data_IF_703041724256
#
_entry.id   IF_703041724256
#
_cell.length_a   1.000
_cell.length_b   1.000
_cell.length_c   1.000
_cell.angle_alpha   90.00
_cell.angle_beta   90.00
_cell.angle_gamma   90.00
#
_symmetry.space_group_name_H-M   'P 1'
#
loop_
_entity.id
_entity.type
_entity.pdbx_description
1 polymer ?
#
# COMPACT_ATOMS: atom_id res chain seq x y z
N UNK A 1 -48.21 33.36 -10.06
CA UNK A 1 -46.93 34.34 -11.06
C UNK A 1 -45.75 34.04 -10.31
N UNK A 2 -45.56 35.37 -9.11
CA UNK A 2 -44.43 35.07 -8.48
C UNK A 2 -43.99 34.12 -7.44
N UNK A 3 -44.76 32.58 -7.18
CA UNK A 3 -43.79 31.54 -6.72
C UNK A 3 -43.03 30.55 -7.64
N UNK A 4 -43.21 30.69 -8.90
CA UNK A 4 -42.50 30.10 -9.67
C UNK A 4 -40.88 30.34 -10.09
N UNK A 5 -41.09 32.09 -10.29
CA UNK A 5 -39.68 32.64 -10.18
C UNK A 5 -38.79 32.24 -8.92
N UNK A 6 -39.28 32.01 -7.64
CA UNK A 6 -38.74 32.33 -6.75
C UNK A 6 -37.95 30.99 -6.61
N UNK A 7 -38.72 29.54 -6.77
CA UNK A 7 -37.92 28.18 -7.12
C UNK A 7 -36.98 27.85 -8.32
N UNK A 8 -37.08 28.74 -9.32
CA UNK A 8 -36.46 28.28 -10.30
C UNK A 8 -35.05 29.48 -10.35
N UNK A 9 -35.13 30.57 -9.61
CA UNK A 9 -33.94 31.55 -8.87
C UNK A 9 -32.62 30.58 -8.11
N UNK A 10 -33.54 29.65 -6.74
CA UNK A 10 -33.02 29.10 -6.45
C UNK A 10 -31.74 27.75 -7.01
N UNK A 11 -32.76 27.30 -7.80
CA UNK A 11 -32.45 26.26 -8.33
C UNK A 11 -31.01 26.57 -8.90
N UNK A 12 -31.12 27.48 -9.83
CA UNK A 12 -29.91 28.18 -10.34
C UNK A 12 -28.42 28.74 -9.84
N UNK A 13 -28.85 29.11 -8.50
CA UNK A 13 -28.03 29.56 -7.50
C UNK A 13 -27.54 27.85 -6.83
N UNK A 14 -28.09 26.77 -6.12
CA UNK A 14 -26.99 25.79 -5.93
C UNK A 14 -26.70 25.02 -7.17
N UNK A 15 -27.13 25.22 -8.56
CA UNK A 15 -26.31 24.57 -9.57
C UNK A 15 -24.79 25.58 -9.63
N UNK A 16 -25.39 26.69 -9.76
CA UNK A 16 -23.96 27.59 -9.77
C UNK A 16 -22.69 27.36 -8.65
N UNK A 17 -23.31 27.19 -7.46
CA UNK A 17 -22.21 27.11 -6.15
C UNK A 17 -21.89 25.69 -5.85
N UNK A 18 -22.17 24.54 -6.64
CA UNK A 18 -21.67 23.10 -6.96
C UNK A 18 -20.94 22.91 -7.89
N UNK A 19 -19.96 23.88 -8.80
CA UNK A 19 -19.06 23.55 -9.62
C UNK A 19 -17.71 24.42 -8.71
N UNK A 20 -17.83 24.58 -8.06
CA UNK A 20 -16.30 24.67 -7.18
C UNK A 20 -15.60 23.43 -6.34
N UNK A 21 -16.12 22.62 -7.17
CA UNK A 21 -14.83 21.42 -6.79
C UNK A 21 -13.55 21.38 -7.47
N UNK A 22 -12.54 22.41 -6.36
CA UNK A 22 -11.20 22.71 -6.73
C UNK A 22 -10.46 21.40 -7.15
N UNK A 23 -10.37 21.65 -8.38
CA UNK A 23 -9.49 20.31 -9.01
C UNK A 23 -7.84 20.95 -8.39
N UNK A 24 -8.16 19.74 -7.17
CA UNK A 24 -7.06 19.95 -6.69
C UNK A 24 -5.94 19.37 -7.30
N UNK A 25 -5.06 20.32 -7.59
CA UNK A 25 -3.62 20.00 -8.22
C UNK A 25 -3.20 18.49 -8.31
N UNK A 26 -3.23 18.06 -9.45
CA UNK A 26 -2.76 16.91 -9.37
C UNK A 26 -1.00 16.90 -9.32
N UNK A 27 -0.49 16.53 -8.36
CA UNK A 27 0.94 16.18 -7.61
C UNK A 27 1.30 15.13 -8.39
N UNK A 28 2.26 15.30 -9.01
CA UNK A 28 3.08 14.46 -9.95
C UNK A 28 4.37 14.30 -9.12
N UNK A 29 4.61 12.89 -9.06
CA UNK A 29 5.99 12.02 -8.16
C UNK A 29 6.91 13.07 -8.86
N UNK A 30 7.62 12.64 -10.33
CA UNK A 30 8.70 13.50 -11.13
C UNK A 30 8.69 14.98 -10.75
N UNK A 31 7.24 15.87 -9.94
CA UNK A 31 7.83 17.37 -9.89
C UNK A 31 8.25 17.64 -8.29
N UNK A 32 8.06 16.49 -7.53
CA UNK A 32 8.29 16.61 -5.79
C UNK A 32 9.77 16.69 -5.57
N UNK A 33 10.15 17.50 -4.84
CA UNK A 33 11.63 17.28 -4.64
C UNK A 33 12.32 16.24 -3.64
N UNK A 34 13.51 15.87 -4.22
CA UNK A 34 13.85 14.87 -3.15
C UNK A 34 14.76 15.36 -1.69
N UNK A 35 13.62 15.62 -0.64
CA UNK A 35 14.08 16.53 0.50
C UNK A 35 14.80 15.42 1.80
N UNK A 36 13.38 14.62 2.24
CA UNK A 36 13.43 13.71 2.94
C UNK A 36 14.36 12.37 2.86
N UNK A 37 15.56 12.76 4.27
CA UNK A 37 16.61 10.99 4.39
C UNK A 37 15.45 9.99 4.75
N UNK A 38 14.83 9.22 4.33
CA UNK A 38 14.47 7.60 5.10
C UNK A 38 14.96 6.52 5.47
N UNK A 39 15.17 5.89 6.30
CA UNK A 39 15.57 4.83 6.84
C UNK A 39 14.68 4.03 7.39
N UNK A 40 15.06 2.76 7.30
CA UNK A 40 13.82 1.58 8.51
C UNK A 40 15.24 0.62 8.54
N UNK A 41 14.76 0.04 9.61
CA UNK A 41 15.27 -0.79 10.46
C UNK A 41 16.16 -2.60 9.82
N UNK A 42 15.05 -2.92 9.21
CA UNK A 42 15.24 -4.36 8.54
C UNK A 42 16.48 -3.97 7.66
N UNK A 43 17.29 -4.84 7.32
CA UNK A 43 18.56 -5.33 6.66
C UNK A 43 18.16 -5.44 4.94
N UNK A 44 18.83 -5.33 4.36
CA UNK A 44 18.92 -6.00 2.80
C UNK A 44 18.12 -7.18 2.55
N UNK A 45 17.14 -7.47 2.60
CA UNK A 45 16.55 -9.18 1.50
C UNK A 45 15.79 -9.46 2.92
N UNK A 46 16.21 -9.13 4.66
CA UNK A 46 15.34 -9.48 5.23
C UNK A 46 13.78 -9.58 5.38
N UNK A 47 13.56 -11.38 6.20
CA UNK A 47 11.98 -11.52 6.13
C UNK A 47 11.50 -11.23 7.02
N UNK A 48 10.21 -10.72 7.25
CA UNK A 48 9.36 -9.92 8.31
C UNK A 48 8.37 -10.52 7.79
N UNK A 49 7.31 -11.50 8.91
CA UNK A 49 6.18 -11.88 9.33
C UNK A 49 5.20 -10.66 9.52
N UNK A 50 4.16 -10.47 8.78
CA UNK A 50 2.95 -9.79 8.68
C UNK A 50 2.69 -10.38 10.13
N UNK A 51 1.91 -9.44 11.24
CA UNK A 51 0.99 -9.40 12.81
C UNK A 51 2.32 -9.78 13.51
N UNK A 52 3.56 -10.18 13.69
CA UNK A 52 4.48 -10.38 14.44
C UNK A 52 5.75 -9.34 14.42
N UNK A 53 6.26 -9.05 13.08
CA UNK A 53 7.91 -8.32 13.25
C UNK A 53 7.13 -6.75 13.48
N UNK A 54 8.21 -6.55 13.71
CA UNK A 54 8.30 -4.86 14.24
C UNK A 54 9.56 -3.90 13.29
N UNK A 55 9.11 -3.05 12.47
CA UNK A 55 10.43 -2.40 11.71
C UNK A 55 10.27 -0.79 12.44
N UNK A 56 11.48 -0.48 12.88
CA UNK A 56 11.34 1.10 13.23
C UNK A 56 11.45 1.90 11.44
N UNK A 57 10.96 2.82 11.27
CA UNK A 57 11.24 3.84 10.29
C UNK A 57 11.55 5.14 10.77
N UNK A 58 12.87 6.14 9.96
CA UNK A 58 13.49 6.95 10.46
C UNK A 58 13.32 7.69 9.67
N UNK A 59 12.88 9.23 9.66
CA UNK A 59 13.17 10.54 8.45
C UNK A 59 13.31 11.75 9.22
N UNK A 60 14.27 12.35 8.35
CA UNK A 60 14.26 14.15 8.73
C UNK A 60 14.50 14.72 7.24
N UNK A 61 15.24 16.03 7.41
CA UNK A 61 15.68 16.78 6.41
C UNK A 61 16.93 15.95 6.31
N UNK A 62 17.07 16.24 4.75
CA UNK A 62 18.49 15.78 4.44
C UNK A 62 19.74 16.92 4.53
N UNK A 63 20.78 16.51 5.15
CA UNK A 63 21.84 17.12 5.51
C UNK A 63 21.99 18.31 4.33
N UNK A 64 21.93 17.33 3.15
CA UNK A 64 22.43 17.87 2.04
C UNK A 64 21.65 19.70 1.77
N UNK A 65 20.17 19.67 2.23
CA UNK A 65 19.08 20.55 2.13
C UNK A 65 19.35 21.82 3.14
N UNK A 66 18.86 23.04 2.54
CA UNK A 66 19.13 24.21 3.79
C UNK A 66 18.91 24.40 4.17
N UNK A 67 18.67 24.93 5.51
CA UNK A 67 17.77 24.79 6.91
C UNK A 67 16.67 25.80 6.53
N UNK A 68 15.25 25.31 6.99
CA UNK A 68 14.23 25.96 6.77
C UNK A 68 13.09 25.50 5.62
N UNK A 69 14.05 24.64 4.26
CA UNK A 69 13.20 23.91 3.53
C UNK A 69 12.09 23.15 3.46
N UNK A 70 12.16 22.59 5.18
CA UNK A 70 10.71 21.97 6.04
C UNK A 70 9.93 23.34 6.19
N UNK A 71 10.15 24.16 5.94
CA UNK A 71 8.90 24.85 6.47
C UNK A 71 7.40 24.95 6.42
N UNK A 72 7.09 24.37 4.91
CA UNK A 72 5.99 24.19 4.54
C UNK A 72 5.24 22.80 5.03
N UNK A 73 6.16 22.02 5.11
CA UNK A 73 5.88 20.50 6.35
C UNK A 73 5.05 20.74 7.27
N UNK A 74 3.93 20.32 6.70
CA UNK A 74 2.76 20.62 8.14
C UNK A 74 3.32 18.75 8.96
N UNK A 75 2.34 17.78 7.86
CA UNK A 75 2.79 17.02 8.07
C UNK A 75 3.69 15.77 7.31
N UNK A 76 3.85 14.53 7.96
CA UNK A 76 4.83 13.36 7.13
C UNK A 76 3.56 12.40 7.06
N UNK A 77 3.52 11.64 6.03
CA UNK A 77 2.99 10.32 5.65
C UNK A 77 3.77 9.35 5.12
N UNK A 78 3.85 8.15 6.36
CA UNK A 78 4.84 7.25 5.39
C UNK A 78 4.08 6.13 4.88
N UNK A 79 4.74 5.60 4.22
CA UNK A 79 3.86 4.17 3.72
C UNK A 79 5.23 2.87 2.99
N UNK A 80 4.78 1.71 3.34
CA UNK A 80 5.08 1.07 2.27
C UNK A 80 4.75 0.66 1.28
N UNK A 81 6.13 0.54 0.20
CA UNK A 81 5.71 0.18 -1.43
C UNK A 81 6.82 -0.22 -2.33
N UNK A 82 5.96 -0.95 -3.29
CA UNK A 82 6.19 -2.07 -3.42
C UNK A 82 7.82 -2.01 -4.35
N UNK A 83 8.90 -2.69 -4.03
CA UNK A 83 10.07 -2.63 -4.27
C UNK A 83 9.74 -3.08 -6.56
N UNK A 84 10.74 -2.83 -6.85
CA UNK A 84 10.56 -2.99 -8.27
C UNK A 84 10.48 -4.45 -8.91
N UNK A 85 10.91 -5.27 -8.30
CA UNK A 85 11.00 -6.57 -8.27
C UNK A 85 9.39 -7.27 -7.98
N UNK A 86 8.70 -6.55 -7.37
CA UNK A 86 7.12 -6.97 -6.84
C UNK A 86 6.66 -6.32 -7.89
N UNK A 87 6.59 -5.34 -8.75
CA UNK A 87 5.67 -5.03 -9.49
C UNK A 87 5.58 -5.59 -10.92
N UNK A 88 6.53 -6.30 -11.13
CA UNK A 88 6.79 -6.97 -12.89
C UNK A 88 5.20 -7.96 -12.59
N UNK A 89 4.68 -7.88 -13.94
CA UNK A 89 3.23 -8.37 -14.37
C UNK A 89 1.87 -7.75 -13.58
N UNK A 90 2.45 -7.21 -12.86
CA UNK A 90 1.44 -6.89 -11.24
C UNK A 90 1.12 -5.05 -11.79
N UNK A 91 -0.02 -4.78 -12.52
CA UNK A 91 -0.04 -3.35 -12.76
C UNK A 91 -0.86 -2.79 -12.12
N UNK A 92 -1.50 -3.56 -11.05
CA UNK A 92 -2.35 -3.47 -9.63
C UNK A 92 -1.05 -2.96 -8.56
N UNK A 93 0.30 -2.98 -8.59
CA UNK A 93 1.51 -2.80 -7.82
C UNK A 93 2.40 -1.53 -8.35
N UNK A 94 2.03 -1.07 -10.15
CA UNK A 94 3.07 -0.68 -10.35
C UNK A 94 3.13 1.70 -10.14
N UNK A 95 4.31 1.59 -10.50
CA UNK A 95 4.78 3.10 -10.01
C UNK A 95 3.68 4.41 -11.28
N UNK A 96 3.33 5.17 -10.84
CA UNK A 96 2.64 6.13 -11.91
C UNK A 96 3.33 7.40 -11.13
N UNK A 97 3.15 8.37 -12.19
CA UNK A 97 3.71 9.57 -12.05
C UNK A 97 2.97 10.68 -11.30
N UNK A 98 1.54 10.39 -11.90
CA UNK A 98 0.15 10.96 -11.13
C UNK A 98 -0.08 10.14 -10.06
N UNK A 99 0.56 10.62 -8.68
CA UNK A 99 0.54 10.33 -7.38
C UNK A 99 -1.26 9.97 -7.03
N UNK A 100 -2.23 10.19 -7.93
CA UNK A 100 -3.48 10.08 -7.68
C UNK A 100 -3.47 8.57 -8.19
N UNK A 101 -2.76 7.78 -9.15
CA UNK A 101 -3.04 7.09 -9.94
C UNK A 101 -1.53 6.27 -9.34
N UNK A 102 -0.65 6.56 -8.68
CA UNK A 102 0.11 5.67 -8.49
C UNK A 102 0.00 4.47 -7.07
N UNK A 103 0.27 3.30 -7.99
CA UNK A 103 -0.33 1.97 -6.80
C UNK A 103 0.90 1.51 -6.31
N UNK A 104 2.21 2.17 -6.23
CA UNK A 104 3.31 1.37 -5.72
C UNK A 104 3.30 1.61 -3.80
N UNK A 105 3.15 2.62 -3.52
CA UNK A 105 2.63 3.40 -2.38
C UNK A 105 1.34 2.89 -1.23
N UNK A 106 0.87 1.90 -1.14
CA UNK A 106 -0.70 1.75 -1.13
C UNK A 106 -0.99 1.62 0.62
N UNK A 107 0.11 1.39 0.93
CA UNK A 107 -0.06 0.84 2.43
C UNK A 107 0.26 1.94 3.70
N UNK A 108 -0.34 2.54 4.52
CA UNK A 108 0.25 3.34 5.28
C UNK A 108 0.43 3.03 6.63
N UNK A 109 1.84 3.35 6.76
CA UNK A 109 2.22 3.15 8.46
C UNK A 109 2.17 4.05 9.61
N UNK A 110 2.47 5.30 8.91
CA UNK A 110 2.04 6.45 9.96
C UNK A 110 1.80 7.81 9.20
N UNK A 111 0.64 8.63 9.71
CA UNK A 111 0.55 10.12 9.18
C UNK A 111 0.56 10.85 10.66
N UNK A 112 1.33 11.67 10.56
CA UNK A 112 1.51 12.49 11.97
C UNK A 112 1.88 13.73 11.42
N UNK A 113 2.03 14.58 12.67
CA UNK A 113 2.45 16.24 12.47
C UNK A 113 4.13 15.98 12.11
N UNK A 114 4.70 17.04 11.21
CA UNK A 114 6.01 16.70 10.79
C UNK A 114 6.50 17.87 12.13
N UNK A 115 7.87 16.59 13.15
CA UNK A 115 8.47 17.25 14.01
C UNK A 115 9.95 17.42 13.36
N UNK A 116 10.12 17.66 12.25
CA UNK A 116 12.08 17.57 11.83
C UNK A 116 12.20 16.38 11.44
N UNK A 117 12.78 15.98 12.61
CA UNK A 117 13.22 14.72 12.29
C UNK A 117 12.06 13.60 13.70
N UNK A 118 11.79 12.70 13.09
CA UNK A 118 10.79 11.43 13.39
C UNK A 118 10.92 10.18 13.65
N UNK A 119 10.78 9.31 14.21
CA UNK A 119 10.60 7.76 14.41
C UNK A 119 9.49 7.39 14.59
N UNK A 120 9.11 6.05 13.80
CA UNK A 120 8.03 5.49 14.00
C UNK A 120 8.52 3.60 13.95
N UNK A 121 7.85 2.71 15.38
CA UNK A 121 7.68 1.69 15.40
C UNK A 121 6.33 1.25 14.92
N UNK A 122 6.27 0.37 13.73
CA UNK A 122 5.64 0.20 13.24
C UNK A 122 5.71 -1.53 12.93
N UNK A 123 4.55 -1.93 13.68
CA UNK A 123 4.01 -3.77 13.19
C UNK A 123 3.39 -3.85 11.93
N UNK A 124 4.14 -4.91 10.86
CA UNK A 124 3.91 -5.14 9.82
C UNK A 124 2.01 -5.52 10.07
N UNK A 125 0.96 -5.15 9.27
CA UNK A 125 -0.24 -5.25 9.41
C UNK A 125 -0.58 -6.58 8.81
N UNK A 126 -1.33 -7.18 9.18
CA UNK A 126 -1.84 -8.48 8.99
C UNK A 126 -2.47 -8.49 7.23
N UNK A 127 -2.38 -7.55 7.07
CA UNK A 127 -3.21 -7.08 5.39
C UNK A 127 -2.09 -6.83 4.27
N UNK A 128 -0.84 -6.72 4.70
CA UNK A 128 0.59 -6.76 4.03
C UNK A 128 0.58 -8.04 3.67
N UNK A 129 0.46 -7.89 1.81
CA UNK A 129 0.53 -9.08 1.06
C UNK A 129 2.29 -9.37 0.72
N UNK A 130 2.46 -10.54 0.82
CA UNK A 130 3.43 -11.20 0.45
C UNK A 130 3.84 -10.22 -0.90
N UNK A 131 5.34 -9.73 -0.62
CA UNK A 131 6.45 -9.11 -1.56
C UNK A 131 7.19 -8.86 -1.05
N UNK A 132 8.44 -8.05 -2.18
CA UNK A 132 9.68 -6.47 -1.96
C UNK A 132 8.93 -5.69 -1.33
N UNK A 133 9.42 -5.17 -0.25
CA UNK A 133 8.98 -3.66 -0.11
C UNK A 133 10.44 -2.59 1.04
N UNK A 134 9.83 -1.03 0.04
CA UNK A 134 10.76 -0.47 0.72
C UNK A 134 9.81 1.04 1.16
N UNK A 135 10.44 1.78 2.23
CA UNK A 135 9.39 2.85 2.29
C UNK A 135 9.80 3.93 1.86
N UNK A 136 8.58 4.82 1.99
CA UNK A 136 8.58 6.40 0.88
C UNK A 136 7.91 6.85 2.31
N UNK A 137 8.38 8.31 2.51
CA UNK A 137 7.72 8.96 3.27
C UNK A 137 7.62 10.68 2.37
N UNK A 138 6.41 10.73 2.56
CA UNK A 138 6.14 11.95 2.09
C UNK A 138 5.57 13.11 3.19
N UNK A 139 6.45 14.14 2.40
CA UNK A 139 5.59 15.62 3.84
C UNK A 139 4.63 16.13 2.70
N UNK A 140 3.56 16.54 3.88
CA UNK A 140 2.28 17.65 2.93
C UNK A 140 2.53 18.54 3.56
N UNK A 141 1.71 19.90 3.25
CA UNK A 141 1.56 20.58 3.55
C UNK A 141 0.08 21.15 4.16
N UNK A 142 -0.51 22.28 4.56
CA UNK A 142 -1.44 22.54 5.62
C UNK A 142 -2.28 21.72 4.94
N UNK A 143 -2.93 21.80 3.58
CA UNK A 143 -3.90 21.00 2.91
C UNK A 143 -3.92 19.84 2.57
N UNK A 144 -2.94 19.46 3.14
CA UNK A 144 -2.70 17.83 3.05
C UNK A 144 -2.08 17.10 1.42
N UNK A 145 -1.73 18.56 1.23
CA UNK A 145 -1.17 18.42 -0.95
C UNK A 145 0.67 17.38 -0.47
N UNK A 146 1.07 16.59 -1.10
CA UNK A 146 2.55 16.05 -0.88
C UNK A 146 3.19 17.07 -1.77
N UNK A 147 3.96 17.78 -0.99
CA UNK A 147 5.08 18.68 -1.34
C UNK A 147 6.60 18.38 -2.02
N UNK A 148 6.91 17.50 -0.83
CA UNK A 148 8.12 16.57 -1.00
C UNK A 148 8.44 15.64 -0.85
N UNK A 149 9.45 14.46 -1.24
CA UNK A 149 9.48 13.25 -0.49
C UNK A 149 10.71 12.63 -0.31
N UNK A 150 10.95 10.96 0.68
CA UNK A 150 11.41 10.66 0.51
C UNK A 150 11.74 9.55 0.78
N UNK A 151 12.93 8.23 0.59
CA UNK A 151 13.19 6.90 0.23
C UNK A 151 13.46 6.36 0.69
N UNK A 152 13.54 5.38 0.92
CA UNK A 152 14.85 4.33 1.30
C UNK A 152 15.49 3.86 -0.39
N UNK A 153 16.77 3.39 0.38
CA UNK A 153 17.55 2.85 -1.05
C UNK A 153 16.69 2.07 -1.31
N UNK A 154 16.63 1.54 -3.05
CA UNK A 154 16.07 0.35 -3.25
C UNK A 154 17.07 -0.92 -3.33
N UNK A 155 18.01 -0.80 -2.76
CA UNK A 155 18.92 -1.85 -2.48
C UNK A 155 18.88 -2.25 -0.65
N UNK A 156 17.61 -1.71 -0.33
CA UNK A 156 17.72 -1.89 1.57
C UNK A 156 16.56 -2.17 1.08
N UNK A 157 15.80 -2.28 0.28
CA UNK A 157 14.19 -3.25 0.42
C UNK A 157 14.16 -4.54 1.04
N UNK A 158 13.39 -4.90 2.01
CA UNK A 158 12.94 -5.98 2.80
C UNK A 158 11.83 -6.77 2.36
N UNK A 159 11.78 -8.43 2.97
CA UNK A 159 10.78 -9.29 2.13
C UNK A 159 9.88 -9.17 3.75
N UNK A 160 8.65 -8.98 2.97
CA UNK A 160 7.51 -9.21 3.71
C UNK A 160 6.74 -10.70 3.60
N UNK A 161 6.19 -11.29 4.55
CA UNK A 161 5.17 -12.85 3.86
C UNK A 161 4.22 -12.07 4.73
N UNK A 162 2.77 -12.15 4.13
CA UNK A 162 1.59 -11.95 5.17
C UNK A 162 1.30 -13.37 5.41
N UNK A 163 0.44 -13.16 6.38
CA UNK A 163 -0.32 -13.96 7.45
C UNK A 163 -1.35 -14.83 6.33
N UNK A 164 -0.80 -16.29 6.00
CA UNK A 164 -1.45 -17.10 4.95
C UNK A 164 -2.99 -17.92 5.78
N UNK A 165 -4.42 -17.17 5.75
CA UNK A 165 -5.22 -18.53 6.00
C UNK A 165 -5.08 -19.64 6.06
N UNK A 166 -4.34 -20.32 5.10
CA UNK A 166 -3.97 -21.47 4.85
C UNK A 166 -2.98 -22.47 6.06
N UNK A 167 -3.89 -22.61 7.15
CA UNK A 167 -2.85 -22.95 8.28
C UNK A 167 -2.66 -24.74 7.81
N UNK A 168 -1.53 -25.01 8.54
CA UNK A 168 -1.00 -26.29 8.17
C UNK A 168 -2.09 -27.48 8.04
N UNK A 169 -2.96 -27.37 9.17
CA UNK A 169 -3.99 -28.55 9.16
C UNK A 169 -5.09 -27.80 8.07
N UNK A 170 -5.29 -27.25 6.94
CA UNK A 170 -5.76 -26.68 6.46
C UNK A 170 -5.16 -27.78 4.84
N UNK A 171 -3.83 -27.05 4.89
CA UNK A 171 -2.94 -28.13 3.91
C UNK A 171 -3.17 -29.67 4.29
N UNK A 172 -2.47 -30.36 5.39
CA UNK A 172 -3.02 -31.67 5.76
C UNK A 172 -4.31 -32.00 5.14
N UNK A 173 -5.53 -31.40 5.86
CA UNK A 173 -6.44 -31.75 5.17
C UNK A 173 -6.97 -31.90 3.73
N UNK A 174 -6.70 -30.96 3.23
CA UNK A 174 -6.73 -31.09 1.49
C UNK A 174 -5.56 -32.04 0.52
N UNK A 175 -4.88 -32.13 1.49
CA UNK A 175 -3.78 -33.48 1.21
C UNK A 175 -4.63 -34.79 1.32
N UNK A 176 -5.14 -35.24 2.49
CA UNK A 176 -5.95 -36.08 3.01
C UNK A 176 -7.23 -36.30 1.90
N UNK A 177 -8.29 -35.48 1.58
CA UNK A 177 -9.37 -35.67 1.32
C UNK A 177 -9.30 -36.25 -0.42
N UNK A 178 -7.94 -34.74 -1.36
CA UNK A 178 -7.70 -35.40 -2.18
C UNK A 178 -7.12 -36.92 -2.79
N UNK A 179 -6.34 -37.03 -1.72
CA UNK A 179 -6.02 -39.07 -1.87
C UNK A 179 -7.33 -39.28 -1.77
N UNK A 180 -8.16 -39.42 -0.43
CA UNK A 180 -9.02 -40.25 -0.45
C UNK A 180 -9.98 -39.95 -1.79
N UNK A 181 -10.02 -38.84 -2.52
CA UNK A 181 -10.94 -38.86 -3.51
C UNK A 181 -10.53 -39.64 -4.50
N UNK A 182 -8.93 -39.96 -5.28
CA UNK A 182 -8.31 -40.69 -6.10
C UNK A 182 -8.58 -42.30 -5.54
N UNK A 183 -8.12 -42.51 -4.44
CA UNK A 183 -8.29 -43.95 -4.22
C UNK A 183 -9.66 -44.42 -3.83
N UNK A 184 -10.82 -43.69 -3.69
CA UNK A 184 -12.36 -44.15 -3.64
C UNK A 184 -12.90 -44.47 -5.39
N UNK A 185 -12.82 -43.28 -5.98
CA UNK A 185 -12.26 -43.64 -7.96
C UNK A 185 -11.68 -45.11 -8.29
N UNK A 186 -10.85 -45.37 -7.88
CA UNK A 186 -10.01 -46.37 -8.32
C UNK A 186 -10.63 -47.55 -7.61
N UNK A 187 -11.04 -47.50 -6.44
CA UNK A 187 -11.79 -48.56 -5.30
C UNK A 187 -12.96 -48.40 -6.53
N UNK A 188 -14.00 -47.51 -6.26
CA UNK A 188 -15.10 -48.01 -7.74
C UNK A 188 -14.71 -48.48 -9.21
N UNK A 189 -13.81 -48.31 -9.78
CA UNK A 189 -13.41 -49.29 -11.25
C UNK A 189 -13.24 -50.55 -10.81
N UNK A 190 -12.53 -50.64 -9.55
CA UNK A 190 -12.26 -51.94 -9.79
C UNK A 190 -13.38 -52.90 -9.08
N UNK A 191 -14.52 -52.65 -8.55
CA UNK A 191 -15.51 -53.47 -8.00
C UNK A 191 -16.36 -53.24 -9.42
N UNK A 192 -16.46 -52.12 -10.11
CA UNK A 192 -17.15 -52.35 -11.62
C UNK A 192 -16.13 -53.36 -12.59
N UNK A 193 -15.24 -53.43 -12.55
CA UNK A 193 -14.45 -54.01 -13.14
C UNK A 193 -14.61 -55.94 -12.86
N UNK A 194 -14.51 -56.12 -11.48
CA UNK A 194 -14.57 -57.49 -10.92
C UNK A 194 -16.44 -58.10 -11.12
N UNK A 195 -17.39 -56.42 -11.30
CA UNK A 195 -18.79 -57.17 -11.83
C UNK A 195 -18.78 -57.58 -13.19
N UNK A 196 -18.16 -57.21 -13.76
CA UNK A 196 -18.62 -57.05 -15.26
C UNK A 196 -17.73 -58.65 -15.72
N UNK A 197 -16.89 -59.05 -14.76
CA UNK A 197 -16.46 -60.49 -15.67
C UNK A 197 -16.53 -61.44 -14.47
N UNK A 198 -17.52 -61.64 -13.40
CA UNK A 198 -17.96 -62.59 -12.90
C UNK A 198 -19.68 -62.26 -13.30
#
# INVERSE_FOLDING_TARGET
MARQGMVTALLLVVLAAGCCASAGAVAYLSKLPVTLEVTASPSPGQVLHAGEDVITVTWALNASQPAGKDADYKNVKVSLCYAPVSQKEREWRKTHDDLKKDKTCQFKVTQQAYPGTGKVEYRVALDIPTATYYVRAYALDASGTQVAYGQTAPASAFNVVSITGVTTSIKVAAGVFSAFSVASLAFFFFIEKRKKNN
#
